data_IF_418139966878
#
_entry.id   IF_418139966878
#
_cell.length_a   1.000
_cell.length_b   1.000
_cell.length_c   1.000
_cell.angle_alpha   90.00
_cell.angle_beta   90.00
_cell.angle_gamma   90.00
#
_symmetry.space_group_name_H-M   'P 1'
#
loop_
_entity.id
_entity.type
_entity.pdbx_description
1 polymer ?
#
# COMPACT_ATOMS: atom_id res chain seq x y z
N UNK A 1 23.50 -1.48 5.28
CA UNK A 1 22.81 -0.54 5.15
C UNK A 1 21.03 -1.23 5.18
N UNK A 2 20.08 -0.69 5.26
CA UNK A 2 18.67 -1.40 5.05
C UNK A 2 18.29 -0.94 3.45
N UNK A 3 17.80 -2.59 3.18
CA UNK A 3 17.97 -2.37 1.66
C UNK A 3 16.81 -1.34 1.23
N UNK A 4 16.71 -0.95 -0.09
CA UNK A 4 15.56 0.16 -0.52
C UNK A 4 14.00 -0.67 -0.02
N UNK A 5 13.63 -1.64 -0.52
CA UNK A 5 13.14 -3.06 -0.05
C UNK A 5 12.21 -2.52 0.98
N UNK A 6 13.37 -3.06 1.77
CA UNK A 6 13.12 -2.86 3.50
C UNK A 6 12.64 -1.73 4.08
N UNK A 7 13.16 -0.25 3.42
CA UNK A 7 12.55 1.11 3.74
C UNK A 7 11.01 1.05 3.54
N UNK A 8 10.97 0.55 2.44
CA UNK A 8 9.37 0.50 1.90
C UNK A 8 8.80 -0.26 2.34
N UNK A 9 8.87 -1.32 2.80
CA UNK A 9 8.11 -2.46 3.73
C UNK A 9 7.95 -1.77 5.14
N UNK A 10 8.82 -0.78 5.92
CA UNK A 10 8.99 -0.25 6.81
C UNK A 10 7.98 1.13 6.85
N UNK A 11 7.87 1.65 5.77
CA UNK A 11 6.98 2.98 5.07
C UNK A 11 5.41 2.30 5.69
N UNK A 12 5.47 1.26 4.56
CA UNK A 12 4.00 0.60 4.22
C UNK A 12 3.36 -0.40 5.33
N UNK A 13 3.88 -0.68 6.30
CA UNK A 13 3.66 -1.19 7.84
C UNK A 13 3.51 0.04 8.56
N UNK A 14 4.08 1.23 8.98
CA UNK A 14 4.01 2.34 9.70
C UNK A 14 2.49 3.09 9.22
N UNK A 15 2.45 3.36 7.50
CA UNK A 15 0.94 3.78 6.85
C UNK A 15 -0.17 2.56 7.54
N UNK A 16 -0.18 1.68 7.34
CA UNK A 16 -0.88 0.14 7.64
C UNK A 16 -1.31 0.63 9.07
N UNK A 17 -0.33 0.55 10.23
CA UNK A 17 -0.54 1.08 11.22
C UNK A 17 -1.28 2.03 11.97
N UNK A 18 -1.01 3.25 10.99
CA UNK A 18 -1.66 4.50 11.07
C UNK A 18 -3.04 4.45 10.67
N UNK A 19 -3.77 4.10 9.33
CA UNK A 19 -4.97 3.88 8.97
C UNK A 19 -5.56 2.51 9.95
N UNK A 20 -5.02 1.76 10.42
CA UNK A 20 -5.81 0.69 11.67
C UNK A 20 -6.54 1.53 13.07
N UNK A 21 -5.31 2.71 13.03
CA UNK A 21 -6.07 3.56 14.43
C UNK A 21 -6.69 4.81 14.38
N UNK A 22 -5.74 5.20 13.02
CA UNK A 22 -6.99 6.47 12.49
C UNK A 22 -7.43 6.22 10.80
N UNK A 23 -8.26 5.73 10.41
CA UNK A 23 -9.00 5.61 8.98
C UNK A 23 -8.72 7.01 8.77
N UNK A 24 -9.45 8.36 9.50
CA UNK A 24 -9.37 9.54 8.94
C UNK A 24 -8.27 9.37 7.92
N UNK A 25 -7.49 9.39 7.77
CA UNK A 25 -5.79 9.86 7.52
C UNK A 25 -6.01 9.02 5.94
N UNK A 26 -6.98 8.51 5.76
CA UNK A 26 -7.40 7.81 3.89
C UNK A 26 -8.14 8.15 3.80
N UNK A 27 -9.47 8.01 4.75
CA UNK A 27 -11.14 8.90 3.93
C UNK A 27 -11.48 9.94 3.86
N UNK A 28 -10.71 10.93 4.55
CA UNK A 28 -10.57 12.62 4.16
C UNK A 28 -10.11 12.81 3.14
N UNK A 29 -8.98 12.75 2.62
CA UNK A 29 -8.27 12.87 1.19
C UNK A 29 -9.18 12.17 0.53
N UNK A 30 -9.46 10.66 0.31
CA UNK A 30 -10.24 10.43 -0.38
C UNK A 30 -11.76 10.84 -0.75
N UNK A 31 -12.04 11.97 0.25
CA UNK A 31 -13.67 12.29 -0.06
C UNK A 31 -14.62 11.38 0.44
N UNK A 32 -14.29 10.36 1.07
CA UNK A 32 -15.22 9.15 1.81
C UNK A 32 -16.30 9.54 3.12
N UNK A 33 -17.06 9.53 3.64
CA UNK A 33 -17.94 9.76 4.74
C UNK A 33 -16.83 8.77 5.83
N UNK A 34 -16.82 9.29 6.56
CA UNK A 34 -16.01 8.27 7.78
C UNK A 34 -17.75 7.66 8.84
N UNK A 35 -17.68 6.25 8.54
CA UNK A 35 -19.02 5.46 8.84
C UNK A 35 -18.42 4.50 9.69
N UNK A 36 -19.30 3.61 10.28
CA UNK A 36 -18.77 2.28 10.91
C UNK A 36 -18.43 1.45 9.85
N UNK A 37 -19.30 1.36 8.84
CA UNK A 37 -18.20 0.70 7.32
C UNK A 37 -17.40 0.95 7.07
N UNK A 38 -16.62 2.33 6.78
CA UNK A 38 -15.67 2.71 6.24
C UNK A 38 -14.54 2.73 6.86
N UNK A 39 -14.68 2.73 8.27
CA UNK A 39 -13.68 2.66 9.40
C UNK A 39 -13.45 1.26 9.40
N UNK A 40 -14.03 0.24 9.21
CA UNK A 40 -14.00 -1.47 9.49
C UNK A 40 -13.69 -1.63 8.07
N UNK A 41 -13.51 -0.85 7.00
CA UNK A 41 -12.65 -1.37 6.03
C UNK A 41 -11.60 -1.06 5.46
N UNK A 42 -11.45 0.51 6.29
CA UNK A 42 -9.91 1.02 6.19
C UNK A 42 -8.84 0.53 7.08
N UNK A 43 -9.39 -0.34 8.21
CA UNK A 43 -8.90 -1.04 9.25
C UNK A 43 -8.29 -2.35 8.56
N UNK A 44 -9.39 -3.08 7.84
CA UNK A 44 -8.69 -4.31 7.03
C UNK A 44 -7.56 -4.47 6.50
N UNK A 45 -8.26 -3.09 5.37
CA UNK A 45 -6.59 -2.42 4.55
C UNK A 45 -5.53 -2.41 5.22
N UNK A 46 -5.60 -1.83 6.43
CA UNK A 46 -4.77 -1.25 6.88
C UNK A 46 -3.57 -2.26 7.91
N UNK A 47 -4.58 -3.28 8.29
CA UNK A 47 -4.07 -4.88 9.05
C UNK A 47 -2.90 -5.57 7.73
N UNK A 48 -3.91 -5.57 6.66
CA UNK A 48 -3.16 -6.26 5.20
C UNK A 48 -2.10 -5.59 4.83
N UNK A 49 -1.91 -3.85 4.81
CA UNK A 49 -0.45 -3.42 5.03
C UNK A 49 0.48 -3.62 5.95
N UNK A 50 -0.05 -3.64 7.01
CA UNK A 50 0.67 -3.93 7.70
C UNK A 50 1.95 -5.29 7.82
N UNK A 51 0.76 -6.11 7.49
CA UNK A 51 1.66 -7.58 7.28
C UNK A 51 2.28 -8.02 5.93
N UNK A 52 1.96 -7.10 4.96
CA UNK A 52 2.85 -6.85 3.56
C UNK A 52 3.99 -5.83 3.55
N UNK A 53 3.93 -5.08 4.11
CA UNK A 53 4.87 -4.21 4.91
C UNK A 53 6.14 -5.26 5.31
N UNK A 54 5.61 -5.69 6.47
CA UNK A 54 6.09 -6.51 7.35
C UNK A 54 6.60 -7.53 6.58
N UNK A 55 6.34 -8.31 5.65
CA UNK A 55 7.17 -8.95 4.66
C UNK A 55 8.04 -8.99 3.73
N UNK A 56 7.45 -7.37 3.45
CA UNK A 56 9.15 -6.87 2.58
C UNK A 56 10.15 -6.60 3.62
N UNK A 57 9.85 -5.74 4.89
CA UNK A 57 10.88 -5.24 5.68
C UNK A 57 11.60 -6.81 5.97
N UNK A 58 11.21 -7.62 6.76
CA UNK A 58 11.89 -8.84 6.79
C UNK A 58 12.22 -9.84 5.54
N UNK A 59 12.15 -9.91 3.95
CA UNK A 59 12.19 -10.88 3.16
C UNK A 59 13.33 -10.62 3.04
N UNK A 60 14.32 -11.70 2.59
CA UNK A 60 15.88 -12.22 2.16
C UNK A 60 15.76 -12.06 0.98
N UNK A 61 16.73 -11.44 0.07
CA UNK A 61 17.14 -11.07 -1.37
C UNK A 61 17.09 -12.33 -2.13
N UNK A 62 15.62 -12.09 -3.16
CA UNK A 62 16.15 -13.03 -4.07
C UNK A 62 14.14 -13.45 -4.25
N UNK A 63 13.96 -14.41 -4.20
CA UNK A 63 12.93 -15.17 -4.63
C UNK A 63 11.32 -15.33 -3.23
N UNK A 64 11.79 -14.70 -2.21
CA UNK A 64 11.19 -14.41 -0.89
C UNK A 64 10.64 -13.01 -1.32
N UNK A 65 11.44 -12.20 -1.18
CA UNK A 65 11.43 -10.44 -1.80
C UNK A 65 10.35 -10.32 -2.77
N UNK A 66 10.60 -11.12 -3.76
CA UNK A 66 9.97 -10.73 -5.11
C UNK A 66 8.74 -11.02 -4.99
N UNK A 67 8.26 -12.39 -4.43
CA UNK A 67 6.79 -12.58 -4.13
C UNK A 67 5.94 -11.75 -3.09
N UNK A 68 7.01 -11.81 -1.81
CA UNK A 68 6.37 -10.08 -1.20
C UNK A 68 6.21 -9.05 -2.01
N UNK A 69 6.64 -8.21 -2.64
CA UNK A 69 6.92 -7.76 -3.22
C UNK A 69 6.04 -7.26 -4.62
N UNK A 70 5.85 -8.72 -5.89
CA UNK A 70 4.57 -9.03 -6.37
C UNK A 70 3.58 -9.06 -5.24
N UNK A 71 3.15 -9.66 -4.21
CA UNK A 71 2.08 -9.57 -3.68
C UNK A 71 1.23 -8.46 -3.40
N UNK A 72 2.14 -7.16 -2.80
CA UNK A 72 2.22 -5.66 -2.43
C UNK A 72 1.73 -4.98 -3.82
N UNK A 73 2.26 -4.91 -4.96
CA UNK A 73 2.01 -4.51 -6.48
C UNK A 73 0.79 -4.88 -6.88
N UNK A 74 0.14 -6.23 -6.50
CA UNK A 74 -0.92 -6.57 -6.95
C UNK A 74 -1.72 -5.82 -5.96
N UNK A 75 -1.48 -5.94 -4.36
CA UNK A 75 -2.84 -5.41 -3.72
C UNK A 75 -2.83 -3.96 -3.76
N UNK A 76 -1.98 -2.97 -4.57
CA UNK A 76 -1.67 -1.54 -4.90
C UNK A 76 -2.58 -1.45 -6.22
N UNK A 77 -2.31 -2.33 -6.74
CA UNK A 77 -3.23 -2.40 -8.11
C UNK A 77 -4.85 -2.31 -7.89
N UNK A 78 -5.07 -3.96 -7.33
CA UNK A 78 -6.47 -3.69 -6.79
C UNK A 78 -6.91 -2.83 -6.18
N UNK A 79 -6.75 -1.76 -5.32
CA UNK A 79 -6.79 -1.16 -4.73
C UNK A 79 -7.31 0.43 -5.49
N UNK A 80 -6.01 0.51 -6.37
CA UNK A 80 -5.91 1.98 -7.78
C UNK A 80 -7.73 1.44 -8.54
N UNK A 81 -7.86 -0.12 -8.72
CA UNK A 81 -9.16 -0.42 -9.23
C UNK A 81 -10.34 -0.04 -8.31
N UNK A 82 -10.47 -0.28 -7.31
CA UNK A 82 -11.57 -0.58 -6.52
C UNK A 82 -11.82 0.81 -6.22
N UNK A 83 -11.22 1.67 -5.87
CA UNK A 83 -11.35 3.18 -5.81
C UNK A 83 -11.40 4.05 -6.97
N UNK A 84 -10.80 3.63 -8.25
CA UNK A 84 -11.10 4.48 -9.09
C UNK A 84 -12.28 4.13 -9.74
N UNK A 85 -13.02 2.60 -9.44
CA UNK A 85 -13.99 2.51 -9.90
C UNK A 85 -15.03 2.45 -9.12
N UNK A 86 -15.19 2.42 -7.97
CA UNK A 86 -15.67 2.70 -6.36
C UNK A 86 -16.20 3.76 -6.11
N UNK A 87 -14.79 4.66 -6.41
CA UNK A 87 -15.62 6.01 -6.40
C UNK A 87 -15.34 7.23 -7.39
N UNK A 88 -15.54 6.44 -9.06
CA UNK A 88 -16.12 7.42 -10.45
C UNK A 88 -17.31 8.00 -9.84
N UNK A 89 -17.27 9.29 -10.38
CA UNK A 89 -18.53 10.21 -10.33
C UNK A 89 -19.37 10.26 -8.79
N UNK A 90 -18.55 9.73 -7.93
CA UNK A 90 -18.94 9.71 -6.11
C UNK A 90 -18.01 11.02 -5.77
N UNK A 91 -16.66 10.80 -6.42
CA UNK A 91 -16.48 12.42 -5.84
C UNK A 91 -15.23 12.36 -6.81
N UNK A 92 -14.81 13.98 -6.83
CA UNK A 92 -14.08 14.19 -7.61
C UNK A 92 -12.24 13.91 -7.37
N UNK A 93 -12.10 13.22 -6.26
CA UNK A 93 -10.98 13.13 -5.93
C UNK A 93 -10.79 11.75 -6.35
N UNK A 94 -11.56 10.49 -6.93
CA UNK A 94 -11.56 9.14 -7.14
C UNK A 94 -10.14 8.95 -8.22
N UNK A 95 -9.64 9.91 -8.98
CA UNK A 95 -8.22 9.71 -9.88
C UNK A 95 -7.01 9.90 -9.30
N UNK A 96 -7.56 10.67 -8.49
CA UNK A 96 -6.59 11.00 -7.26
C UNK A 96 -5.64 9.98 -6.37
N UNK A 97 -6.98 9.46 -5.96
CA UNK A 97 -6.55 8.02 -4.86
C UNK A 97 -6.32 6.75 -5.43
N UNK A 98 -6.76 6.41 -6.47
CA UNK A 98 -6.36 5.58 -7.64
C UNK A 98 -4.74 5.63 -8.03
N UNK A 99 -4.51 6.48 -8.20
CA UNK A 99 -3.67 7.05 -8.71
C UNK A 99 -2.06 6.65 -7.18
N UNK A 100 -2.78 7.35 -6.11
CA UNK A 100 -2.14 7.47 -5.22
C UNK A 100 -1.84 5.61 -4.21
N UNK A 101 -3.18 4.73 -4.72
CA UNK A 101 -2.59 3.69 -4.60
C UNK A 101 -1.79 3.24 -5.35
N UNK A 102 -1.78 3.02 -6.97
CA UNK A 102 -0.89 2.38 -8.15
C UNK A 102 0.64 3.17 -7.45
N UNK A 103 0.93 4.56 -7.11
CA UNK A 103 2.06 4.67 -6.45
C UNK A 103 2.72 3.76 -5.77
N UNK A 104 2.04 3.60 -4.86
CA UNK A 104 2.82 2.65 -3.40
C UNK A 104 3.24 1.24 -4.35
N UNK A 105 2.49 1.06 -5.15
CA UNK A 105 2.96 -0.70 -5.75
C UNK A 105 4.56 -0.42 -6.62
N UNK A 106 3.90 0.70 -7.56
CA UNK A 106 5.22 1.33 -8.46
C UNK A 106 6.26 1.43 -7.52
N UNK A 107 6.53 2.13 -6.65
CA UNK A 107 8.08 2.82 -5.85
C UNK A 107 7.88 1.01 -4.79
N UNK A 108 7.76 -0.04 -4.41
CA UNK A 108 8.08 -0.82 -4.14
C UNK A 108 8.40 -1.76 -5.09
N UNK A 109 7.80 -1.47 -6.14
CA UNK A 109 8.80 -2.84 -7.81
C UNK A 109 9.98 -2.53 -7.94
N UNK A 110 10.05 -0.53 -8.06
CA UNK A 110 11.02 0.01 -8.21
C UNK A 110 11.99 -0.15 -7.35
N UNK A 111 12.10 -0.19 -5.92
CA UNK A 111 12.81 -0.36 -4.68
C UNK A 111 13.57 -2.10 -4.84
N UNK A 112 12.55 -3.08 -5.20
CA UNK A 112 13.30 -4.52 -5.28
C UNK A 112 13.83 -4.20 -7.03
N UNK A 113 13.36 -4.03 -8.11
CA UNK A 113 14.11 -3.67 -8.55
C UNK A 113 16.42 -3.09 -8.60
N UNK A 114 15.78 -1.72 -7.98
CA UNK A 114 16.92 -1.38 -7.54
C UNK A 114 18.26 -2.10 -6.58
N UNK A 115 17.21 -2.96 -5.60
CA UNK A 115 18.01 -3.47 -4.77
C UNK A 115 18.63 -4.88 -5.48
N UNK A 116 17.80 -5.19 -6.37
CA UNK A 116 18.94 -6.49 -6.90
C UNK A 116 19.50 -6.48 -8.01
N UNK A 117 19.68 -5.09 -8.61
CA UNK A 117 21.06 -4.26 -9.39
C UNK A 117 22.22 -4.19 -8.86
N UNK A 118 21.99 -3.93 -7.49
CA UNK A 118 22.73 -3.39 -6.69
C UNK A 118 23.75 -4.88 -6.03
N UNK A 119 22.66 -5.87 -5.85
CA UNK A 119 23.23 -7.44 -5.49
C UNK A 119 22.51 -7.04 -3.91
N UNK A 120 21.40 -6.59 -3.55
CA UNK A 120 20.99 -6.48 -2.13
C UNK A 120 19.83 -6.69 -2.00
#
# INVERSE_FOLDING_TARGET
>A
MPSLTSLVGAATAGYGAVLVATPAVLLRPAGVPETPDTRLLTRSLGVRDVVMGLALLAAPPGRPRRLATAGRVVADLGDAAAFGAGLAGRTARAPVVALAAATWGAVALLADVLDERAGR
#
